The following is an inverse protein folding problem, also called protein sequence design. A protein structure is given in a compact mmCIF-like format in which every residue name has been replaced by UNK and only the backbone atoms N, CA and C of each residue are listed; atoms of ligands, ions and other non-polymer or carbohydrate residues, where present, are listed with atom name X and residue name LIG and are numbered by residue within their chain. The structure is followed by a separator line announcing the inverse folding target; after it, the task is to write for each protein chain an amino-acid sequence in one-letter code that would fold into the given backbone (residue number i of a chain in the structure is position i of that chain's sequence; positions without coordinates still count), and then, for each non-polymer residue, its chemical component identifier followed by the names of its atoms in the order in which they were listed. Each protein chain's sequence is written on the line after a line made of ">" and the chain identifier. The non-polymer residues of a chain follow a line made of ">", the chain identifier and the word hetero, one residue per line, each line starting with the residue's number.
data_IF_841530765677
#
_entry.id   IF_841530765677
#
_cell.length_a   1.000
_cell.length_b   1.000
_cell.length_c   1.000
_cell.angle_alpha   90.00
_cell.angle_beta   90.00
_cell.angle_gamma   90.00
#
_symmetry.space_group_name_H-M   'P 1'
#
loop_
_entity.id
_entity.type
_entity.pdbx_description
1 polymer ?
#
# COMPACT_ATOMS: atom_id res chain seq x y z
N UNK A 1 -21.38 49.41 41.39
CA UNK A 1 -21.91 48.15 41.72
C UNK A 1 -21.53 46.84 41.26
N UNK A 2 -21.31 45.88 41.74
CA UNK A 2 -20.49 44.73 41.07
C UNK A 2 -21.43 44.08 39.66
N UNK A 3 -20.66 43.30 38.99
CA UNK A 3 -20.66 43.18 37.58
C UNK A 3 -20.82 41.60 38.05
N UNK A 4 -21.69 41.09 37.29
CA UNK A 4 -22.53 39.80 37.49
C UNK A 4 -21.43 38.92 36.59
N UNK A 5 -20.61 38.07 36.85
CA UNK A 5 -20.04 37.09 36.25
C UNK A 5 -20.27 35.74 36.34
N UNK A 6 -21.56 35.51 35.12
CA UNK A 6 -21.66 33.98 34.72
C UNK A 6 -20.18 32.64 34.52
N UNK A 7 -20.21 32.05 35.98
CA UNK A 7 -19.68 30.83 35.53
C UNK A 7 -20.04 29.97 34.47
N UNK A 8 -19.96 30.11 33.19
CA UNK A 8 -19.86 28.92 32.50
C UNK A 8 -19.23 28.05 32.46
N UNK A 9 -18.78 27.41 33.21
CA UNK A 9 -18.21 25.67 33.13
C UNK A 9 -18.71 25.17 31.96
N UNK A 10 -18.24 24.88 30.53
CA UNK A 10 -18.29 24.74 29.22
C UNK A 10 -17.50 23.58 29.75
N UNK A 11 -18.02 22.17 30.55
CA UNK A 11 -17.91 21.36 29.62
C UNK A 11 -18.07 20.58 28.37
N UNK A 12 -16.93 20.72 28.29
CA UNK A 12 -16.53 20.64 26.41
C UNK A 12 -16.02 19.04 26.66
N UNK A 13 -16.74 17.96 25.89
CA UNK A 13 -16.15 17.05 25.78
C UNK A 13 -15.09 16.38 25.43
N UNK A 14 -14.06 16.43 25.69
CA UNK A 14 -13.02 15.98 25.67
C UNK A 14 -12.98 14.73 24.75
N UNK A 15 -12.43 14.68 23.60
CA UNK A 15 -12.76 13.34 22.77
C UNK A 15 -11.67 12.69 23.47
N UNK A 16 -12.49 11.77 24.21
CA UNK A 16 -11.65 10.52 25.11
C UNK A 16 -11.18 10.28 24.13
N UNK A 17 -9.93 10.32 23.47
CA UNK A 17 -9.23 8.91 22.50
C UNK A 17 -9.65 7.49 23.43
N UNK A 18 -10.20 6.55 22.48
CA UNK A 18 -10.62 5.77 22.71
C UNK A 18 -9.36 4.45 23.00
N UNK A 19 -9.40 4.45 24.44
CA UNK A 19 -7.91 3.29 24.63
C UNK A 19 -8.73 2.44 24.48
N UNK A 20 -7.99 1.44 23.75
CA UNK A 20 -8.61 0.11 23.52
C UNK A 20 -8.29 -0.54 24.66
N UNK A 21 -9.43 -1.15 25.24
CA UNK A 21 -9.29 -2.00 26.48
C UNK A 21 -9.94 -3.62 26.24
N UNK A 22 -9.91 -4.27 27.64
CA UNK A 22 -10.62 -5.33 27.74
C UNK A 22 -11.88 -5.33 27.42
N UNK A 23 -12.80 -5.25 26.15
CA UNK A 23 -14.06 -4.92 26.61
C UNK A 23 -14.73 -5.45 24.97
N UNK A 24 -16.23 -5.62 25.18
CA UNK A 24 -16.55 -5.81 24.15
C UNK A 24 -16.83 -4.86 23.02
N UNK A 25 -16.40 -3.59 23.18
CA UNK A 25 -16.46 -2.05 22.27
C UNK A 25 -15.43 -2.41 21.76
N UNK A 26 -14.17 -2.36 22.27
CA UNK A 26 -12.69 -2.57 21.84
C UNK A 26 -12.71 -3.61 21.02
N UNK A 27 -12.81 -4.67 21.17
CA UNK A 27 -12.50 -6.31 20.76
C UNK A 27 -13.53 -5.61 19.68
N UNK A 28 -15.19 -5.54 19.14
CA UNK A 28 -15.69 -5.35 18.31
C UNK A 28 -14.95 -4.38 17.03
N UNK A 29 -14.93 -3.38 17.45
CA UNK A 29 -14.04 -2.42 16.73
C UNK A 29 -12.41 -2.74 16.16
N UNK A 30 -11.78 -3.13 16.84
CA UNK A 30 -10.83 -3.87 16.57
C UNK A 30 -10.79 -5.15 15.16
N UNK A 31 -11.61 -6.16 15.70
CA UNK A 31 -12.26 -6.89 14.83
C UNK A 31 -12.25 -6.35 13.38
N UNK A 32 -13.58 -5.39 13.48
CA UNK A 32 -14.26 -4.85 12.24
C UNK A 32 -12.97 -4.62 11.36
N UNK A 33 -11.59 -3.82 12.05
CA UNK A 33 -10.51 -3.08 11.69
C UNK A 33 -9.73 -4.32 10.83
N UNK A 34 -9.39 -5.36 11.66
CA UNK A 34 -8.54 -6.45 11.33
C UNK A 34 -9.26 -6.92 9.87
N UNK A 35 -10.48 -6.95 10.01
CA UNK A 35 -11.09 -7.79 9.08
C UNK A 35 -11.36 -7.27 6.95
N UNK A 36 -10.89 -5.87 7.66
CA UNK A 36 -11.19 -5.11 6.84
C UNK A 36 -9.86 -4.59 6.31
N UNK A 37 -8.43 -5.02 7.04
CA UNK A 37 -6.97 -5.13 6.23
C UNK A 37 -7.02 -6.40 5.71
N UNK A 38 -7.62 -7.36 6.02
CA UNK A 38 -7.38 -9.08 5.10
C UNK A 38 -8.24 -8.39 4.11
N UNK A 39 -9.42 -8.38 3.99
CA UNK A 39 -10.14 -8.13 2.88
C UNK A 39 -9.52 -6.97 1.90
N UNK A 40 -8.79 -5.77 2.40
CA UNK A 40 -7.81 -4.50 1.23
C UNK A 40 -7.24 -5.72 0.76
N UNK A 41 -5.95 -6.46 1.58
CA UNK A 41 -4.53 -7.09 1.62
C UNK A 41 -5.36 -7.81 0.07
N UNK A 42 -6.27 -9.28 -0.14
CA UNK A 42 -6.48 -10.06 -0.50
C UNK A 42 -7.33 -9.05 -2.07
N UNK A 43 -7.78 -7.80 -1.93
CA UNK A 43 -7.92 -6.96 -3.07
C UNK A 43 -6.64 -6.47 -4.05
N UNK A 44 -5.61 -5.96 -3.08
CA UNK A 44 -4.80 -5.56 -3.62
C UNK A 44 -3.70 -6.75 -4.06
N UNK A 45 -3.60 -7.91 -3.64
CA UNK A 45 -2.91 -8.96 -4.03
C UNK A 45 -3.38 -9.43 -4.98
N UNK A 46 -5.15 -9.51 -5.31
CA UNK A 46 -5.31 -10.17 -6.81
C UNK A 46 -5.07 -9.19 -7.80
N UNK A 47 -5.65 -7.99 -7.41
CA UNK A 47 -5.47 -6.63 -8.48
C UNK A 47 -3.68 -6.95 -9.26
N UNK A 48 -2.85 -7.02 -8.19
CA UNK A 48 -1.10 -7.48 -8.69
C UNK A 48 -1.16 -8.55 -9.31
N UNK A 49 -1.89 -9.80 -9.25
CA UNK A 49 -1.41 -11.12 -9.53
C UNK A 49 -2.09 -10.81 -11.05
N UNK A 50 -3.31 -10.25 -11.47
CA UNK A 50 -3.80 -9.79 -12.80
C UNK A 50 -2.97 -9.08 -13.53
N UNK A 51 -2.46 -7.81 -12.71
CA UNK A 51 -1.56 -6.61 -13.52
C UNK A 51 0.05 -7.36 -13.66
N UNK A 52 0.23 -8.33 -12.50
CA UNK A 52 1.62 -9.16 -13.36
C UNK A 52 1.77 -9.78 -14.75
N UNK A 53 -0.17 -10.74 -14.65
CA UNK A 53 -0.19 -11.45 -16.27
C UNK A 53 0.18 -10.63 -17.41
N UNK A 54 -0.64 -9.40 -17.02
CA UNK A 54 -0.42 -8.30 -18.31
C UNK A 54 0.96 -8.27 -18.52
N UNK A 55 1.85 -7.72 -17.68
CA UNK A 55 3.14 -7.10 -17.78
C UNK A 55 4.16 -8.75 -18.21
N UNK A 56 3.94 -10.10 -17.94
CA UNK A 56 4.43 -11.32 -18.11
C UNK A 56 3.92 -11.55 -19.96
N UNK A 57 3.07 -11.03 -20.12
CA UNK A 57 2.35 -11.70 -21.42
C UNK A 57 3.02 -10.00 -22.89
N UNK A 58 3.77 -9.01 -22.19
CA UNK A 58 4.68 -7.85 -23.00
C UNK A 58 5.58 -8.04 -22.50
N UNK A 59 6.40 -8.41 -23.69
CA UNK A 59 8.34 -8.17 -23.22
C UNK A 59 8.31 -6.62 -23.24
N UNK A 60 9.58 -6.21 -22.27
CA UNK A 60 9.88 -4.80 -22.75
C UNK A 60 11.16 -4.47 -24.00
N UNK A 61 11.23 -3.69 -24.58
CA UNK A 61 12.40 -3.77 -25.49
C UNK A 61 13.74 -3.48 -25.14
N UNK A 62 13.60 -2.80 -23.45
CA UNK A 62 14.70 -2.69 -23.23
C UNK A 62 15.26 -4.03 -22.46
N UNK A 63 14.26 -4.93 -22.29
CA UNK A 63 14.69 -6.51 -21.77
C UNK A 63 15.34 -7.15 -22.63
N UNK A 64 14.74 -7.02 -24.45
CA UNK A 64 15.43 -7.98 -24.88
C UNK A 64 16.67 -7.61 -26.27
N UNK A 65 16.80 -6.00 -26.14
CA UNK A 65 17.58 -5.72 -27.11
C UNK A 65 18.72 -4.66 -25.82
N UNK A 66 19.68 -4.54 -26.16
CA UNK A 66 20.59 -3.71 -25.71
C UNK A 66 20.52 -2.11 -26.46
N UNK A 67 20.98 -1.17 -25.59
CA UNK A 67 20.71 -0.22 -26.58
C UNK A 67 21.26 0.19 -27.69
N UNK A 68 22.42 -0.56 -28.36
CA UNK A 68 22.86 -0.14 -29.35
C UNK A 68 21.84 -1.05 -30.65
N UNK A 69 21.43 -1.85 -30.59
CA UNK A 69 20.82 -2.60 -30.91
C UNK A 69 19.11 -1.87 -31.50
N UNK A 70 18.77 -0.94 -29.95
CA UNK A 70 17.37 -0.05 -30.20
C UNK A 70 17.82 1.26 -30.83
N UNK A 71 18.78 1.70 -30.82
CA UNK A 71 19.32 2.61 -31.65
C UNK A 71 19.13 2.15 -33.13
N UNK A 72 19.64 1.12 -33.18
CA UNK A 72 19.28 0.35 -34.81
C UNK A 72 17.68 0.38 -34.89
N UNK A 73 16.98 -0.33 -34.26
CA UNK A 73 15.86 -0.22 -34.37
C UNK A 73 14.79 0.90 -35.07
N UNK A 74 15.49 1.89 -34.43
CA UNK A 74 14.95 2.93 -34.56
C UNK A 74 14.73 3.39 -35.63
N UNK A 75 15.83 3.11 -36.54
CA UNK A 75 15.77 3.49 -37.88
C UNK A 75 14.82 3.09 -37.99
N UNK A 76 14.32 2.37 -38.66
CA UNK A 76 13.11 1.97 -39.31
C UNK A 76 11.34 2.66 -38.71
N UNK A 77 11.24 2.95 -39.73
CA UNK A 77 10.07 3.75 -39.75
C UNK A 77 8.64 2.85 -38.40
N UNK A 78 8.83 1.35 -39.11
CA UNK A 78 7.86 0.58 -38.39
C UNK A 78 8.05 0.54 -36.97
N UNK A 79 9.36 0.25 -36.74
CA UNK A 79 9.60 0.17 -35.47
C UNK A 79 9.66 1.48 -34.27
N UNK A 80 10.01 2.38 -34.87
CA UNK A 80 9.53 3.74 -34.45
C UNK A 80 8.21 4.08 -33.69
N UNK A 81 7.36 3.85 -34.62
CA UNK A 81 5.66 3.29 -34.30
C UNK A 81 5.65 2.55 -32.99
N UNK A 82 6.30 1.10 -33.35
CA UNK A 82 6.09 0.31 -32.07
C UNK A 82 6.73 0.82 -30.70
N UNK A 83 7.96 1.13 -31.26
CA UNK A 83 8.70 1.78 -29.73
C UNK A 83 7.67 2.81 -29.34
N UNK A 84 7.39 4.29 -29.46
CA UNK A 84 6.67 5.15 -29.47
C UNK A 84 5.07 4.86 -28.85
N UNK A 85 4.70 3.34 -29.35
CA UNK A 85 3.47 3.42 -28.67
C UNK A 85 3.87 2.79 -27.79
N UNK A 86 5.08 1.68 -27.19
CA UNK A 86 5.66 1.24 -25.94
C UNK A 86 6.00 2.19 -25.19
N UNK A 87 6.20 3.20 -25.37
CA UNK A 87 6.88 4.61 -24.41
C UNK A 87 5.36 4.88 -24.16
N UNK A 88 4.45 5.03 -24.39
CA UNK A 88 3.29 5.43 -23.92
C UNK A 88 2.73 4.37 -22.89
N UNK A 89 2.48 3.57 -23.31
CA UNK A 89 2.28 2.03 -22.63
C UNK A 89 3.19 2.24 -21.06
N UNK A 90 4.10 2.22 -21.35
CA UNK A 90 5.03 2.30 -20.00
C UNK A 90 5.19 3.24 -19.29
N UNK A 91 4.58 4.68 -20.02
CA UNK A 91 4.57 5.60 -19.10
C UNK A 91 3.30 5.16 -17.84
N UNK A 92 2.12 5.05 -18.64
CA UNK A 92 0.90 4.77 -17.91
C UNK A 92 1.45 3.73 -17.02
N UNK A 93 1.61 2.80 -17.44
CA UNK A 93 1.82 0.94 -16.59
C UNK A 93 2.93 1.85 -15.46
N UNK A 94 3.99 2.38 -15.23
CA UNK A 94 4.85 3.32 -14.41
C UNK A 94 3.71 3.57 -13.40
N UNK A 95 2.51 4.64 -13.70
CA UNK A 95 1.89 5.76 -13.17
C UNK A 95 1.22 5.13 -11.90
N UNK A 96 0.97 3.96 -12.90
CA UNK A 96 -0.71 2.84 -12.12
C UNK A 96 0.01 1.89 -11.32
N UNK A 97 1.65 1.47 -11.34
CA UNK A 97 2.03 0.93 -10.23
C UNK A 97 2.44 2.03 -9.14
N UNK A 98 2.84 3.15 -9.75
CA UNK A 98 3.24 3.98 -8.15
C UNK A 98 2.34 4.18 -7.88
N UNK A 99 1.10 4.32 -8.45
CA UNK A 99 0.08 4.88 -7.31
C UNK A 99 -0.50 3.82 -6.50
N UNK A 100 -0.53 2.12 -7.09
CA UNK A 100 -1.01 1.19 -5.92
C UNK A 100 0.54 0.99 -4.87
N UNK A 101 1.48 1.50 -5.30
CA UNK A 101 2.53 1.51 -4.56
C UNK A 101 2.34 2.17 -3.42
N UNK A 102 1.84 3.69 -3.74
CA UNK A 102 0.91 4.67 -2.87
C UNK A 102 0.13 4.41 -1.57
N UNK A 103 -0.93 4.15 -2.20
CA UNK A 103 -2.36 3.24 -1.79
C UNK A 103 -1.99 2.01 -1.09
N UNK A 104 -0.52 1.30 -0.92
CA UNK A 104 -0.51 0.15 0.04
C UNK A 104 0.28 0.50 1.31
N UNK A 105 1.39 1.57 1.31
CA UNK A 105 2.23 2.58 2.09
C UNK A 105 1.02 2.96 2.96
N UNK A 106 -0.40 3.44 2.61
CA UNK A 106 -1.40 4.30 3.59
C UNK A 106 -1.79 2.75 4.66
N UNK A 107 -2.11 1.66 4.01
CA UNK A 107 -2.22 0.53 4.71
C UNK A 107 -1.84 0.05 5.58
N UNK A 108 -0.39 0.17 5.53
CA UNK A 108 0.98 -0.55 6.06
C UNK A 108 0.91 0.27 7.29
N UNK A 109 0.88 1.67 7.29
CA UNK A 109 0.61 2.95 8.87
C UNK A 109 -0.82 2.42 9.38
N UNK A 110 -1.89 1.95 8.83
CA UNK A 110 -3.26 1.48 8.98
C UNK A 110 -3.00 0.10 10.04
N UNK A 111 -1.78 -0.68 9.09
CA UNK A 111 -1.56 -2.22 9.76
C UNK A 111 -1.40 -1.67 11.16
N UNK A 112 -0.34 -0.66 11.38
CA UNK A 112 0.68 -0.67 12.26
C UNK A 112 -0.23 0.04 13.74
N UNK A 113 -1.25 0.73 13.32
CA UNK A 113 -2.12 1.29 13.94
C UNK A 113 -3.16 0.28 15.19
N UNK A 114 -3.63 -1.01 14.13
CA UNK A 114 -4.24 -2.13 14.72
C UNK A 114 -3.55 -2.66 15.19
N UNK A 115 -2.48 -2.92 14.97
CA UNK A 115 -1.36 -3.66 15.90
C UNK A 115 -1.12 -2.91 17.04
N UNK A 116 -0.97 -1.59 17.41
CA UNK A 116 -0.90 -1.16 18.81
C UNK A 116 -2.45 -0.83 18.85
N UNK A 117 -3.18 -1.27 19.19
CA UNK A 117 -4.47 -1.24 19.36
C UNK A 117 -4.95 -3.12 19.94
N UNK A 118 -4.48 -3.85 18.93
CA UNK A 118 -4.20 -4.99 19.61
C UNK A 118 -3.57 -5.48 21.08
N UNK A 119 -2.42 -4.85 20.76
CA UNK A 119 -1.54 -4.86 21.60
C UNK A 119 -1.50 -4.31 22.87
N UNK A 120 -2.94 -3.09 22.81
CA UNK A 120 -3.13 -2.61 24.33
C UNK A 120 -4.37 -3.54 25.04
N UNK A 121 -5.04 -4.28 23.91
CA UNK A 121 -5.81 -5.40 24.22
C UNK A 121 -5.88 -6.67 24.99
N UNK A 122 -4.47 -6.89 24.21
CA UNK A 122 -3.47 -7.85 25.05
C UNK A 122 -3.29 -7.72 26.45
N UNK A 123 -2.43 -6.52 26.96
CA UNK A 123 -2.62 -5.95 27.99
C UNK A 123 -3.72 -6.07 28.70
N UNK A 124 -4.87 -5.02 28.47
CA UNK A 124 -5.56 -4.60 29.61
C UNK A 124 -6.26 -6.14 29.73
N UNK A 125 -6.32 -7.24 28.45
CA UNK A 125 -7.13 -8.43 29.07
C UNK A 125 -6.16 -9.42 30.29
N UNK A 126 -4.47 -9.46 30.10
CA UNK A 126 -4.18 -9.83 30.85
C UNK A 126 -4.38 -9.46 32.31
N UNK A 127 -4.14 -7.82 32.30
CA UNK A 127 -4.57 -7.22 33.62
C UNK A 127 -5.67 -7.63 34.20
N UNK A 128 -6.89 -7.95 34.33
CA UNK A 128 -8.34 -8.04 33.90
C UNK A 128 -8.05 -9.91 34.43
N UNK A 129 -7.71 -10.26 34.15
CA UNK A 129 -7.38 -11.85 34.23
C UNK A 129 -7.99 -12.85 33.57
N UNK A 130 -8.43 -12.18 32.06
CA UNK A 130 -9.45 -12.93 31.37
C UNK A 130 -8.67 -13.40 29.95
N UNK A 131 -8.31 -14.73 30.71
CA UNK A 131 -7.11 -15.54 30.04
C UNK A 131 -7.52 -15.78 28.82
N UNK A 132 -8.94 -16.19 28.54
CA UNK A 132 -9.22 -16.65 27.67
C UNK A 132 -9.25 -15.22 26.28
N UNK A 133 -9.28 -14.31 26.43
CA UNK A 133 -9.47 -13.24 25.65
C UNK A 133 -8.07 -12.14 25.37
N UNK A 134 -7.15 -12.62 26.27
CA UNK A 134 -5.99 -12.29 26.05
C UNK A 134 -5.02 -13.28 24.98
N UNK A 135 -5.47 -14.50 25.19
CA UNK A 135 -5.27 -15.42 24.13
C UNK A 135 -5.47 -15.12 22.54
N UNK A 136 -7.16 -15.23 22.51
CA UNK A 136 -7.37 -14.50 21.18
C UNK A 136 -7.14 -12.99 20.61
N UNK A 137 -6.90 -12.01 21.51
CA UNK A 137 -6.34 -11.04 21.55
C UNK A 137 -4.62 -10.89 20.88
N UNK A 138 -3.84 -11.97 21.71
CA UNK A 138 -2.48 -11.89 20.79
C UNK A 138 -2.38 -12.84 19.37
N UNK A 139 -3.69 -13.65 19.15
CA UNK A 139 -3.63 -14.06 18.12
C UNK A 139 -3.86 -13.28 16.76
N UNK A 140 -4.58 -12.08 17.26
CA UNK A 140 -5.28 -10.69 16.26
C UNK A 140 -3.88 -10.28 16.05
N UNK A 141 -3.24 -9.79 16.98
CA UNK A 141 -1.90 -8.86 17.20
C UNK A 141 -1.25 -9.53 16.04
N UNK A 142 -0.51 -10.98 16.33
CA UNK A 142 0.16 -12.23 15.14
C UNK A 142 -0.31 -11.81 14.59
N UNK A 143 -1.35 -11.98 13.57
CA UNK A 143 -2.11 -12.03 12.63
C UNK A 143 -1.84 -10.48 11.75
N UNK A 144 -1.85 -9.69 12.38
CA UNK A 144 -1.88 -8.06 11.79
C UNK A 144 -0.59 -7.65 11.31
N UNK A 145 0.17 -8.06 12.25
CA UNK A 145 1.67 -8.52 11.93
C UNK A 145 2.10 -8.93 10.76
N UNK A 146 1.86 -10.06 10.66
CA UNK A 146 1.64 -10.71 9.56
C UNK A 146 1.29 -10.23 8.13
N UNK A 147 0.07 -9.80 8.15
CA UNK A 147 -0.50 -8.91 6.68
C UNK A 147 0.16 -7.95 6.96
N UNK A 148 0.73 -6.99 7.71
CA UNK A 148 1.53 -5.56 7.65
C UNK A 148 3.02 -6.00 6.72
N UNK A 149 3.49 -7.27 7.00
CA UNK A 149 4.62 -7.39 6.43
C UNK A 149 4.19 -7.80 5.11
N UNK A 150 3.39 -8.50 4.96
CA UNK A 150 2.65 -9.11 3.35
C UNK A 150 2.70 -7.80 2.91
N UNK A 151 1.83 -7.02 2.94
CA UNK A 151 1.86 -5.44 2.75
C UNK A 151 3.02 -4.86 2.12
N UNK A 152 4.07 -4.93 2.80
CA UNK A 152 5.76 -4.33 2.41
C UNK A 152 6.09 -5.14 1.55
N UNK A 153 5.95 -6.39 1.54
CA UNK A 153 6.57 -7.17 0.24
C UNK A 153 5.50 -6.80 -0.67
N UNK A 154 3.65 -6.52 -1.06
CA UNK A 154 3.25 -5.97 -1.53
C UNK A 154 3.21 -4.78 -2.41
N UNK A 155 3.75 -4.05 -1.70
CA UNK A 155 4.60 -2.77 -1.85
C UNK A 155 5.85 -2.67 -3.14
N UNK A 156 6.64 -3.75 -2.33
CA UNK A 156 8.19 -4.00 -2.73
C UNK A 156 7.90 -4.04 -4.33
N UNK A 157 6.70 -5.41 -4.53
CA UNK A 157 6.72 -5.84 -5.60
C UNK A 157 6.09 -4.74 -6.84
N UNK A 158 5.27 -3.88 -6.25
CA UNK A 158 4.73 -2.92 -7.40
C UNK A 158 5.66 -1.79 -7.55
N UNK A 159 6.61 -1.42 -6.53
CA UNK A 159 8.02 -0.44 -7.08
C UNK A 159 8.63 -1.08 -7.60
N UNK A 160 9.04 -2.54 -8.12
CA UNK A 160 9.39 -3.32 -8.74
C UNK A 160 9.15 -3.47 -10.68
N UNK A 161 7.78 -3.49 -10.61
CA UNK A 161 7.20 -3.10 -11.69
C UNK A 161 7.24 -1.65 -12.15
N UNK A 162 6.97 -1.03 -11.40
CA UNK A 162 7.14 0.42 -11.97
C UNK A 162 8.35 0.76 -12.39
N UNK A 163 9.73 0.54 -11.36
CA UNK A 163 10.89 0.70 -11.74
C UNK A 163 11.37 0.17 -13.39
N UNK A 164 10.57 -0.67 -13.46
CA UNK A 164 11.14 -1.71 -14.72
C UNK A 164 10.23 -0.85 -16.05
N UNK A 165 9.22 -0.21 -15.76
CA UNK A 165 8.56 0.57 -16.93
C UNK A 165 9.41 1.92 -16.95
N UNK A 166 9.81 2.53 -15.83
CA UNK A 166 10.33 3.65 -15.74
C UNK A 166 11.71 4.04 -16.23
N UNK A 167 12.64 2.50 -16.17
CA UNK A 167 13.56 2.56 -17.08
C UNK A 167 13.62 2.29 -18.51
N UNK A 168 12.47 1.44 -18.93
CA UNK A 168 11.95 1.28 -20.44
C UNK A 168 11.47 2.82 -21.36
N UNK A 169 10.72 3.10 -20.32
CA UNK A 169 10.76 4.96 -20.72
C UNK A 169 12.08 5.86 -20.77
N UNK A 170 13.04 5.44 -19.96
CA UNK A 170 14.58 6.30 -20.22
C UNK A 170 14.92 5.97 -20.98
N UNK A 171 15.06 4.30 -21.78
CA UNK A 171 15.69 3.79 -22.61
C UNK A 171 15.19 4.35 -23.87
N UNK A 172 13.84 4.30 -23.88
CA UNK A 172 13.14 4.83 -25.29
C UNK A 172 13.19 6.25 -25.83
N UNK A 173 13.07 7.27 -24.64
CA UNK A 173 13.51 8.71 -24.69
C UNK A 173 14.83 9.07 -24.88
N UNK A 174 15.99 8.14 -24.38
CA UNK A 174 17.25 8.50 -25.05
C UNK A 174 17.31 7.78 -26.33
N UNK A 175 17.13 6.71 -26.83
CA UNK A 175 17.29 6.68 -28.28
C UNK A 175 16.46 7.45 -29.58
N UNK A 176 15.54 7.65 -28.84
CA UNK A 176 14.79 8.96 -29.46
C UNK A 176 15.77 10.18 -29.96
N UNK A 177 16.31 10.48 -28.61
CA UNK A 177 17.05 11.81 -28.59
C UNK A 177 18.71 11.41 -29.30
N UNK A 178 18.76 10.74 -29.35
CA UNK A 178 20.14 10.42 -29.97
C UNK A 178 20.33 9.98 -31.24
N UNK A 179 18.89 9.62 -31.72
CA UNK A 179 18.55 9.10 -33.23
C UNK A 179 18.00 10.29 -33.82
N UNK A 180 17.97 11.31 -33.56
CA UNK A 180 17.31 12.76 -33.74
C UNK A 180 18.43 13.83 -34.02
#
# INVERSE_FOLDING_TARGET
>A
MINKLIWILLLLPLPTMAIAQCDHASWHANLTQFNRLESNYNQHATLFNERLKEHNEHQLFSQTFSMDELVILWQTPSNQVSLKKQLVKSKKQQQEFVKMWRSINALIEDSQNIAKKWKQVVFFCQQKGSKANEISAHWYLTNTLEILEEYRILARKYLTLANRHGWEVKVINYITNVSN
#
